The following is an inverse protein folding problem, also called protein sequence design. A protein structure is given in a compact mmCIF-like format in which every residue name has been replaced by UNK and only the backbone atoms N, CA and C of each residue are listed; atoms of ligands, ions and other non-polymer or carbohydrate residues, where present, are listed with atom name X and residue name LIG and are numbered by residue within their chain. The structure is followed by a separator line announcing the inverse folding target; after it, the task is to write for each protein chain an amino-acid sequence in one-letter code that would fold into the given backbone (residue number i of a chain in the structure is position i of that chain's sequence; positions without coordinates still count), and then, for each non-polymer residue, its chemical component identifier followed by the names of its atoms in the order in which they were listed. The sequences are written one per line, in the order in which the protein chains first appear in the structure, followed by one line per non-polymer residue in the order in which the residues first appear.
data_IF_343574719115
#
_entry.id   IF_343574719115
#
_cell.length_a   1.000
_cell.length_b   1.000
_cell.length_c   1.000
_cell.angle_alpha   90.00
_cell.angle_beta   90.00
_cell.angle_gamma   90.00
#
_symmetry.space_group_name_H-M   'P 1'
#
loop_
_entity.id
_entity.type
_entity.pdbx_description
1 polymer ?
#
# COMPACT_ATOMS: atom_id res chain seq x y z
N UNK A 1 68.54 30.07 91.72
CA UNK A 1 67.23 29.27 91.36
C UNK A 1 66.29 30.38 91.19
N UNK A 2 65.74 31.31 92.02
CA UNK A 2 64.32 32.05 91.87
C UNK A 2 64.49 33.34 90.81
N UNK A 3 65.39 33.72 90.61
CA UNK A 3 66.03 34.48 89.53
C UNK A 3 65.44 34.27 87.87
N UNK A 4 65.90 32.80 87.82
CA UNK A 4 65.84 32.09 86.54
C UNK A 4 64.31 31.70 86.58
N UNK A 5 64.15 31.11 87.48
CA UNK A 5 62.24 30.19 87.20
C UNK A 5 61.81 32.03 86.84
N UNK A 6 61.86 33.13 87.47
CA UNK A 6 61.25 34.28 87.38
C UNK A 6 61.21 35.23 85.57
N UNK A 7 62.51 34.70 85.18
CA UNK A 7 62.76 35.04 83.76
C UNK A 7 62.12 34.37 83.00
N UNK A 8 62.16 33.12 83.24
CA UNK A 8 61.56 31.78 82.23
C UNK A 8 59.56 32.18 82.13
N UNK A 9 59.58 32.51 83.50
CA UNK A 9 57.66 32.93 83.67
C UNK A 9 57.57 34.15 82.87
N UNK A 10 58.64 35.21 83.40
CA UNK A 10 58.15 36.32 82.56
C UNK A 10 58.43 36.08 81.07
N UNK A 11 59.39 35.79 80.23
CA UNK A 11 59.77 34.94 78.88
C UNK A 11 58.43 33.95 78.20
N UNK A 12 57.95 33.24 78.99
CA UNK A 12 56.52 32.38 78.89
C UNK A 12 55.56 33.50 79.00
N UNK A 13 54.81 34.29 79.44
CA UNK A 13 54.15 35.45 79.99
C UNK A 13 54.35 36.18 78.63
N UNK A 14 55.50 36.72 78.54
CA UNK A 14 55.54 37.82 77.08
C UNK A 14 55.33 37.10 75.77
N UNK A 15 56.29 35.81 75.60
CA UNK A 15 55.53 34.88 74.57
C UNK A 15 54.08 34.52 74.11
N UNK A 16 53.45 34.41 75.85
CA UNK A 16 52.12 34.04 75.59
C UNK A 16 50.77 35.38 75.46
N UNK A 17 51.33 36.47 75.89
CA UNK A 17 50.94 37.73 75.77
C UNK A 17 51.22 38.21 74.39
N UNK A 18 52.09 38.21 73.71
CA UNK A 18 52.96 38.27 72.18
C UNK A 18 51.95 37.34 71.05
N UNK A 19 51.46 35.80 72.02
CA UNK A 19 50.86 35.31 70.70
C UNK A 19 49.45 35.41 71.24
N UNK A 20 48.53 35.63 72.52
CA UNK A 20 47.43 35.99 72.71
C UNK A 20 47.31 37.72 71.79
N UNK A 21 48.01 38.63 71.63
CA UNK A 21 48.13 40.19 71.07
C UNK A 21 47.96 39.61 69.17
N UNK A 22 48.34 38.56 68.69
CA UNK A 22 48.78 38.14 67.32
C UNK A 22 47.45 37.48 67.47
N UNK A 23 46.94 36.42 68.14
CA UNK A 23 45.00 36.09 67.79
C UNK A 23 44.38 36.98 67.86
N UNK A 24 44.24 38.34 69.11
CA UNK A 24 43.47 38.75 68.94
C UNK A 24 43.14 39.71 67.61
N UNK A 25 44.38 40.31 67.01
CA UNK A 25 44.48 40.93 65.57
C UNK A 25 43.80 40.33 64.56
N UNK A 26 44.37 38.12 64.46
CA UNK A 26 43.85 37.89 63.52
C UNK A 26 42.10 38.00 63.51
N UNK A 27 41.37 37.64 64.89
CA UNK A 27 40.40 37.73 64.78
C UNK A 27 39.52 39.02 64.77
N UNK A 28 39.97 40.20 65.16
CA UNK A 28 39.34 41.21 64.94
C UNK A 28 39.31 41.57 63.32
N UNK A 29 40.76 41.03 62.71
CA UNK A 29 40.27 40.82 60.85
C UNK A 29 39.38 39.97 60.23
N UNK A 30 39.65 39.03 61.06
CA UNK A 30 38.36 37.77 60.38
C UNK A 30 37.25 38.21 61.28
N UNK A 31 36.68 38.79 62.09
CA UNK A 31 35.35 38.50 62.19
C UNK A 31 34.62 39.66 61.27
N UNK A 32 35.31 40.88 60.75
CA UNK A 32 34.89 41.35 59.39
C UNK A 32 34.29 40.59 58.57
N UNK A 33 35.18 39.07 58.49
CA UNK A 33 34.85 38.45 57.23
C UNK A 33 33.62 37.21 57.80
N UNK A 34 33.27 37.10 59.07
CA UNK A 34 32.98 35.81 59.15
C UNK A 34 31.54 36.71 59.37
N UNK A 35 31.03 37.31 59.48
CA UNK A 35 29.77 38.33 59.24
C UNK A 35 29.05 38.03 57.82
N UNK A 36 29.59 37.31 57.30
CA UNK A 36 28.93 37.06 55.43
C UNK A 36 28.59 35.60 55.49
N UNK A 37 29.16 34.96 56.26
CA UNK A 37 28.68 33.35 55.61
C UNK A 37 29.22 32.43 57.08
N UNK A 38 28.35 31.02 56.98
CA UNK A 38 28.43 30.55 58.35
C UNK A 38 29.97 29.63 57.85
N UNK A 39 29.59 29.49 56.74
CA UNK A 39 31.31 29.08 56.46
C UNK A 39 32.75 29.81 56.87
N UNK A 40 32.70 31.20 56.70
CA UNK A 40 33.67 31.97 57.02
C UNK A 40 33.72 31.92 58.55
N UNK A 41 32.19 31.52 59.46
CA UNK A 41 32.22 31.87 61.22
C UNK A 41 33.25 30.60 61.46
N UNK A 42 32.62 29.26 60.75
CA UNK A 42 33.57 28.17 60.84
C UNK A 42 34.94 27.81 60.92
N UNK A 43 35.10 28.76 59.54
CA UNK A 43 36.93 28.84 59.55
C UNK A 43 37.52 29.76 60.32
N UNK A 44 36.79 31.12 60.83
CA UNK A 44 37.15 31.72 62.11
C UNK A 44 37.59 30.74 63.23
N UNK A 45 36.33 30.65 63.78
CA UNK A 45 36.39 29.14 64.96
C UNK A 45 37.86 28.54 64.97
N UNK A 46 37.45 27.69 63.55
CA UNK A 46 38.97 26.93 63.25
C UNK A 46 40.21 27.94 63.53
N UNK A 47 40.73 28.72 62.97
CA UNK A 47 41.73 29.50 63.09
C UNK A 47 42.13 30.00 64.32
N UNK A 48 41.36 30.15 65.20
CA UNK A 48 41.45 30.49 66.48
C UNK A 48 41.61 29.49 67.25
N UNK A 49 41.21 28.05 67.34
CA UNK A 49 41.28 27.25 68.43
C UNK A 49 42.62 26.79 67.54
N UNK A 50 43.17 26.53 66.61
CA UNK A 50 44.57 26.15 66.07
C UNK A 50 45.55 27.22 66.05
N UNK A 51 45.62 28.89 66.28
CA UNK A 51 46.39 29.19 66.76
C UNK A 51 46.80 29.62 67.89
N UNK A 52 45.50 29.13 69.01
CA UNK A 52 45.86 28.78 70.77
C UNK A 52 45.95 27.63 71.01
N UNK A 53 46.18 26.64 70.25
CA UNK A 53 46.96 25.14 70.29
C UNK A 53 48.28 25.06 69.56
N UNK A 54 48.51 25.42 68.52
CA UNK A 54 50.09 25.83 67.92
C UNK A 54 50.50 26.60 68.29
N UNK A 55 51.84 26.09 68.91
CA UNK A 55 52.76 27.81 69.20
C UNK A 55 53.09 28.20 67.74
N UNK A 56 53.17 27.91 66.85
CA UNK A 56 53.53 28.62 65.61
C UNK A 56 52.80 29.17 64.48
N UNK A 57 52.84 30.37 64.26
CA UNK A 57 51.51 30.71 63.23
C UNK A 57 51.86 29.99 61.76
N UNK A 58 53.07 29.51 61.64
CA UNK A 58 53.88 28.94 60.14
C UNK A 58 52.45 27.46 60.33
N UNK A 59 52.37 26.52 61.16
CA UNK A 59 51.45 25.26 61.42
C UNK A 59 50.12 25.63 60.71
N UNK A 60 49.50 26.61 61.40
CA UNK A 60 48.03 26.96 61.28
C UNK A 60 48.28 27.47 59.42
N UNK A 61 49.29 28.09 58.88
CA UNK A 61 48.97 28.82 57.61
C UNK A 61 49.08 27.38 56.66
N UNK A 62 49.88 26.55 57.27
CA UNK A 62 50.05 25.83 56.70
C UNK A 62 48.43 24.51 55.94
N UNK A 63 47.95 24.31 57.24
CA UNK A 63 46.77 23.81 57.30
C UNK A 63 45.10 24.59 56.67
N UNK A 64 45.89 25.96 56.67
CA UNK A 64 44.78 26.99 55.68
C UNK A 64 45.13 26.76 54.24
N UNK A 65 46.46 26.95 54.18
CA UNK A 65 46.79 26.09 52.66
C UNK A 65 45.78 25.24 51.93
N UNK A 66 46.50 24.09 53.36
CA UNK A 66 45.92 22.61 52.59
C UNK A 66 44.74 22.65 52.68
N UNK A 67 43.70 23.02 53.07
CA UNK A 67 42.04 23.39 52.88
C UNK A 67 41.67 24.00 51.47
N UNK A 68 42.33 24.92 51.32
CA UNK A 68 42.30 25.63 50.01
C UNK A 68 42.68 24.66 49.21
N UNK A 69 43.68 24.09 49.22
CA UNK A 69 44.42 23.46 48.35
C UNK A 69 43.45 22.23 47.61
N UNK A 70 43.12 21.18 48.73
CA UNK A 70 41.92 20.79 48.80
C UNK A 70 40.65 21.09 48.08
N UNK A 71 40.05 22.29 48.58
CA UNK A 71 38.77 22.39 48.01
C UNK A 71 39.37 22.91 46.43
N UNK A 72 40.34 23.22 46.09
CA UNK A 72 40.23 23.43 44.89
C UNK A 72 40.38 22.13 43.85
N UNK A 73 40.78 21.56 44.50
CA UNK A 73 41.72 19.53 44.20
C UNK A 73 39.89 19.37 43.89
N UNK A 74 39.51 19.20 44.84
CA UNK A 74 37.56 18.64 44.81
C UNK A 74 36.67 19.12 43.81
N UNK A 75 36.85 20.91 43.73
CA UNK A 75 36.25 21.54 42.72
C UNK A 75 36.99 21.27 41.17
N UNK A 76 38.11 20.59 41.17
CA UNK A 76 38.43 20.19 39.94
C UNK A 76 37.88 18.83 39.53
N UNK A 77 37.87 17.76 40.36
CA UNK A 77 37.12 16.27 40.32
C UNK A 77 35.59 16.62 39.72
N UNK A 78 35.13 17.88 41.14
CA UNK A 78 33.19 17.92 40.57
C UNK A 78 33.73 18.30 38.40
N UNK A 79 34.09 19.59 38.41
CA UNK A 79 34.26 19.81 37.21
C UNK A 79 35.03 18.95 35.81
N UNK A 80 35.51 17.68 36.06
CA UNK A 80 35.68 17.05 35.29
C UNK A 80 34.29 15.75 35.52
N UNK A 81 33.60 15.48 36.82
CA UNK A 81 32.43 14.89 36.61
C UNK A 81 31.59 15.60 35.73
N UNK A 82 31.11 16.78 35.84
CA UNK A 82 30.13 17.39 35.42
C UNK A 82 29.98 17.44 34.08
N UNK A 83 31.55 17.86 33.54
CA UNK A 83 32.06 17.59 31.84
C UNK A 83 31.70 16.40 31.22
N UNK A 84 31.95 15.26 31.97
CA UNK A 84 32.19 14.12 31.63
C UNK A 84 29.90 13.43 31.13
N UNK A 85 28.76 14.03 32.78
CA UNK A 85 28.05 13.89 33.24
C UNK A 85 27.13 14.33 31.67
N UNK A 86 27.27 16.27 31.51
CA UNK A 86 26.94 16.60 30.52
C UNK A 86 27.09 15.93 29.11
N UNK A 87 28.25 15.80 28.93
CA UNK A 87 28.83 15.10 27.64
C UNK A 87 28.26 13.91 27.15
N UNK A 88 28.07 12.86 28.22
CA UNK A 88 26.90 12.34 28.03
C UNK A 88 25.49 12.03 27.53
N UNK A 89 24.74 13.21 27.77
CA UNK A 89 23.41 13.39 28.24
C UNK A 89 23.35 14.44 26.85
N UNK A 90 24.22 14.84 26.50
CA UNK A 90 23.99 15.79 25.29
C UNK A 90 24.34 14.71 23.92
N UNK A 91 25.39 14.23 24.11
CA UNK A 91 25.32 13.08 23.28
C UNK A 91 23.31 11.76 22.74
N UNK A 92 22.98 11.32 24.21
CA UNK A 92 22.29 11.19 24.06
C UNK A 92 20.76 12.08 23.54
N UNK A 93 21.06 13.09 24.19
CA UNK A 93 19.81 14.02 23.61
C UNK A 93 19.91 14.34 21.91
N UNK A 94 21.60 14.33 21.46
CA UNK A 94 21.32 14.90 19.82
C UNK A 94 21.26 13.32 19.33
N UNK A 95 21.31 11.93 19.68
CA UNK A 95 21.04 10.62 18.91
C UNK A 95 19.22 10.54 18.88
N UNK A 96 18.40 10.92 20.09
CA UNK A 96 17.30 11.41 20.12
C UNK A 96 16.57 11.63 19.23
N UNK A 97 17.37 13.40 19.17
CA UNK A 97 16.11 14.37 18.15
C UNK A 97 16.45 14.12 16.80
N UNK A 98 17.69 13.63 16.59
CA UNK A 98 17.93 12.36 15.15
C UNK A 98 16.68 11.37 14.76
N UNK A 99 16.77 10.06 15.86
CA UNK A 99 15.42 9.40 15.87
C UNK A 99 14.46 9.94 15.76
N UNK A 100 13.51 10.95 16.67
CA UNK A 100 12.30 11.79 16.74
C UNK A 100 11.92 12.36 15.55
N UNK A 101 13.17 12.82 14.82
CA UNK A 101 12.97 13.37 13.93
C UNK A 101 12.92 12.35 12.27
N UNK A 102 13.91 11.55 12.42
CA UNK A 102 13.71 10.62 11.48
C UNK A 102 12.12 9.63 11.55
N UNK A 103 11.58 9.46 12.89
CA UNK A 103 10.35 8.58 13.15
C UNK A 103 9.20 9.35 12.33
N UNK A 104 9.33 10.93 12.62
CA UNK A 104 8.27 11.54 12.27
C UNK A 104 8.17 12.12 10.91
N UNK A 105 9.20 11.79 9.69
CA UNK A 105 9.24 12.00 8.93
C UNK A 105 9.02 10.73 8.15
N UNK A 106 9.59 9.97 8.61
CA UNK A 106 8.78 8.24 7.91
C UNK A 106 7.08 8.14 8.00
N UNK A 107 6.55 8.61 9.51
CA UNK A 107 5.56 8.43 10.24
C UNK A 107 4.69 9.40 8.68
N UNK A 108 5.13 10.89 8.48
CA UNK A 108 4.42 11.80 7.50
C UNK A 108 4.72 10.85 6.02
N UNK A 109 5.74 10.19 5.76
CA UNK A 109 5.44 9.38 4.28
C UNK A 109 5.16 8.17 4.31
N UNK A 110 4.90 7.34 4.90
CA UNK A 110 3.86 6.36 5.42
C UNK A 110 2.77 6.87 5.25
N UNK A 111 1.75 7.95 5.85
CA UNK A 111 0.38 8.30 6.39
C UNK A 111 0.56 8.49 4.49
N UNK A 112 1.26 9.77 3.57
CA UNK A 112 0.99 9.42 2.21
C UNK A 112 0.80 8.41 1.52
N UNK A 113 2.04 7.40 1.67
CA UNK A 113 2.22 6.15 1.05
C UNK A 113 0.55 5.49 1.02
N UNK A 114 0.05 5.50 2.09
CA UNK A 114 -0.96 4.71 2.48
C UNK A 114 -2.14 5.38 1.76
N UNK A 115 -2.17 6.77 2.01
CA UNK A 115 -3.25 7.61 1.13
C UNK A 115 -3.45 7.19 -0.37
N UNK A 116 -2.16 7.24 -1.26
CA UNK A 116 -1.78 7.17 -2.65
C UNK A 116 -2.15 5.86 -2.51
N UNK A 117 -1.93 4.75 -1.84
CA UNK A 117 -1.90 3.51 -2.18
C UNK A 117 -3.68 2.99 -1.84
N UNK A 118 -4.35 3.48 -1.05
CA UNK A 118 -6.11 3.46 -1.03
C UNK A 118 -6.82 3.97 -2.22
N UNK A 119 -6.17 4.77 -2.74
CA UNK A 119 -6.78 5.53 -4.01
C UNK A 119 -6.32 4.38 -4.98
N UNK A 120 -5.32 4.12 -5.22
CA UNK A 120 -4.65 2.64 -6.40
C UNK A 120 -6.08 1.78 -5.82
N UNK A 121 -6.07 0.85 -4.86
CA UNK A 121 -7.03 -0.14 -4.74
C UNK A 121 -8.50 0.50 -5.13
N UNK A 122 -8.50 1.56 -4.47
CA UNK A 122 -9.97 1.52 -5.03
C UNK A 122 -10.23 2.09 -6.58
N UNK A 123 -9.50 2.26 -7.47
CA UNK A 123 -9.35 2.43 -8.84
C UNK A 123 -9.22 1.15 -9.22
N UNK A 124 -8.64 -0.05 -8.87
CA UNK A 124 -8.58 -0.81 -9.32
C UNK A 124 -9.99 -1.72 -8.76
N UNK A 125 -10.34 -1.92 -8.18
CA UNK A 125 -11.92 -2.61 -7.61
C UNK A 125 -12.57 -2.16 -8.60
N UNK A 126 -12.59 -0.77 -8.66
CA UNK A 126 -13.58 -0.43 -10.24
C UNK A 126 -13.03 -0.74 -11.39
N UNK A 127 -12.22 -0.76 -11.52
CA UNK A 127 -11.49 -1.26 -12.91
C UNK A 127 -12.15 -3.01 -13.02
N UNK A 128 -11.56 -3.47 -12.17
CA UNK A 128 -11.84 -5.02 -11.48
C UNK A 128 -14.01 -5.22 -11.89
N UNK A 129 -15.04 -4.16 -11.60
CA UNK A 129 -15.68 -4.89 -11.38
C UNK A 129 -16.54 -4.17 -12.90
N UNK A 130 -15.67 -3.10 -13.71
CA UNK A 130 -16.02 -2.72 -14.79
C UNK A 130 -15.91 -3.88 -16.07
N UNK A 131 -14.38 -4.78 -15.38
CA UNK A 131 -14.12 -5.28 -16.56
C UNK A 131 -14.99 -6.71 -16.33
N UNK A 132 -15.36 -7.47 -15.64
CA UNK A 132 -16.35 -8.22 -15.45
C UNK A 132 -17.40 -8.07 -15.47
N UNK A 133 -17.93 -7.47 -15.42
CA UNK A 133 -19.21 -6.89 -16.46
C UNK A 133 -19.41 -7.02 -17.81
N UNK A 134 -18.05 -6.31 -18.39
CA UNK A 134 -17.54 -6.25 -19.75
C UNK A 134 -17.49 -8.14 -20.10
N UNK A 135 -16.59 -8.92 -19.73
CA UNK A 135 -16.28 -10.13 -19.83
C UNK A 135 -17.81 -10.85 -19.49
N UNK A 136 -18.69 -10.68 -18.97
CA UNK A 136 -20.06 -11.32 -19.00
C UNK A 136 -20.70 -10.93 -20.13
N UNK A 137 -20.93 -9.79 -20.77
CA UNK A 137 -21.85 -9.07 -21.71
C UNK A 137 -20.86 -9.74 -22.81
N UNK A 138 -19.71 -9.91 -23.37
CA UNK A 138 -18.72 -10.64 -24.26
C UNK A 138 -19.43 -12.01 -24.28
N UNK A 139 -19.53 -12.83 -22.91
CA UNK A 139 -19.80 -14.10 -22.74
C UNK A 139 -21.40 -14.65 -23.38
N UNK A 140 -22.34 -13.40 -23.19
CA UNK A 140 -23.24 -13.94 -23.41
C UNK A 140 -23.10 -13.43 -25.44
N UNK A 141 -22.81 -12.18 -25.42
CA UNK A 141 -22.56 -11.91 -27.07
C UNK A 141 -22.15 -13.00 -27.53
N UNK A 142 -20.97 -13.99 -27.26
CA UNK A 142 -20.74 -15.11 -28.14
C UNK A 142 -22.25 -16.14 -28.22
N UNK A 143 -22.28 -16.64 -26.74
CA UNK A 143 -23.62 -17.17 -27.11
C UNK A 143 -24.49 -17.48 -28.13
N UNK A 144 -25.29 -15.84 -27.87
CA UNK A 144 -26.23 -15.03 -28.88
C UNK A 144 -25.44 -15.43 -30.13
N UNK A 145 -24.72 -15.10 -30.24
CA UNK A 145 -23.62 -15.29 -32.09
C UNK A 145 -24.00 -16.85 -32.12
N UNK A 146 -23.52 -17.95 -31.69
CA UNK A 146 -23.52 -19.00 -31.51
C UNK A 146 -25.31 -19.44 -31.94
N UNK A 147 -25.81 -19.22 -31.49
CA UNK A 147 -27.44 -19.40 -31.27
C UNK A 147 -27.60 -19.13 -32.44
N UNK A 148 -27.61 -17.51 -32.89
CA UNK A 148 -27.91 -17.18 -34.15
C UNK A 148 -27.55 -17.92 -35.26
N UNK A 149 -26.45 -18.31 -35.42
CA UNK A 149 -25.95 -19.32 -36.38
C UNK A 149 -26.79 -20.49 -36.35
N UNK A 150 -26.31 -21.54 -35.46
CA UNK A 150 -27.45 -22.37 -35.27
C UNK A 150 -28.43 -22.35 -35.98
N UNK A 151 -29.37 -21.35 -35.56
CA UNK A 151 -30.50 -21.31 -35.67
C UNK A 151 -30.71 -21.02 -37.38
N UNK A 152 -30.04 -20.14 -37.75
CA UNK A 152 -30.06 -19.86 -39.51
C UNK A 152 -29.72 -20.92 -40.05
N UNK A 153 -28.64 -21.65 -39.98
CA UNK A 153 -28.28 -22.61 -40.80
C UNK A 153 -29.24 -23.81 -40.22
N UNK A 154 -29.76 -24.42 -39.83
CA UNK A 154 -30.99 -25.31 -39.33
C UNK A 154 -32.17 -24.55 -40.54
N UNK A 155 -32.26 -23.50 -40.28
CA UNK A 155 -33.71 -23.19 -41.23
C UNK A 155 -33.43 -22.98 -42.52
N UNK A 156 -32.10 -22.63 -43.33
CA UNK A 156 -31.50 -22.89 -44.67
C UNK A 156 -31.94 -24.37 -44.55
N UNK A 157 -31.11 -25.15 -44.13
CA UNK A 157 -30.98 -26.75 -44.23
C UNK A 157 -32.32 -26.91 -44.67
N UNK A 158 -33.51 -26.71 -43.48
CA UNK A 158 -34.81 -27.06 -43.77
C UNK A 158 -35.62 -26.67 -44.53
N UNK A 159 -35.12 -25.30 -45.26
CA UNK A 159 -35.70 -24.56 -46.51
C UNK A 159 -35.11 -25.06 -47.70
N UNK A 160 -33.71 -25.69 -48.21
CA UNK A 160 -32.99 -26.90 -48.86
C UNK A 160 -33.83 -27.62 -49.06
N UNK A 161 -34.00 -28.95 -48.26
CA UNK A 161 -34.26 -30.07 -48.13
C UNK A 161 -35.75 -30.06 -48.50
N UNK A 162 -36.72 -28.82 -47.81
CA UNK A 162 -38.20 -29.02 -48.82
C UNK A 162 -38.27 -28.54 -50.07
N UNK A 163 -37.35 -27.19 -50.47
CA UNK A 163 -36.90 -27.48 -51.62
C UNK A 163 -36.69 -28.49 -52.64
N UNK A 164 -36.06 -29.26 -52.20
CA UNK A 164 -35.77 -30.30 -53.08
C UNK A 164 -36.67 -31.76 -52.92
N UNK A 165 -37.38 -31.37 -52.25
CA UNK A 165 -39.30 -32.59 -51.86
C UNK A 165 -40.35 -32.13 -53.21
N UNK A 166 -40.09 -30.67 -52.72
CA UNK A 166 -40.58 -29.80 -53.73
C UNK A 166 -40.84 -30.13 -55.39
N UNK A 167 -39.34 -30.09 -55.54
CA UNK A 167 -38.92 -30.40 -57.09
C UNK A 167 -39.06 -31.39 -57.26
N UNK A 168 -38.58 -33.04 -56.48
CA UNK A 168 -39.02 -33.59 -56.98
C UNK A 168 -40.23 -34.51 -57.04
N UNK A 169 -41.38 -33.74 -56.29
CA UNK A 169 -43.04 -34.11 -56.37
C UNK A 169 -43.11 -33.31 -57.60
N UNK A 170 -42.66 -31.80 -58.25
CA UNK A 170 -42.93 -31.30 -59.32
C UNK A 170 -42.20 -32.08 -60.93
N UNK A 171 -41.28 -32.87 -60.43
CA UNK A 171 -40.73 -33.80 -61.42
C UNK A 171 -41.36 -34.84 -62.11
N UNK A 172 -41.90 -35.78 -60.77
CA UNK A 172 -42.60 -36.76 -60.93
C UNK A 172 -44.16 -36.39 -61.64
N UNK A 173 -44.55 -35.11 -61.12
CA UNK A 173 -46.21 -34.61 -61.60
C UNK A 173 -45.90 -34.49 -63.32
N UNK A 174 -44.92 -33.70 -63.51
CA UNK A 174 -44.47 -33.17 -65.26
C UNK A 174 -44.43 -34.70 -66.00
N UNK A 175 -43.43 -35.36 -65.49
CA UNK A 175 -43.34 -36.25 -66.09
C UNK A 175 -44.13 -37.38 -66.53
N UNK A 176 -44.90 -37.40 -65.70
CA UNK A 176 -46.50 -38.23 -65.36
C UNK A 176 -47.22 -37.16 -66.00
N UNK A 177 -47.51 -36.38 -66.57
CA UNK A 177 -48.20 -35.74 -66.97
C UNK A 177 -47.90 -35.79 -68.10
N UNK A 178 -46.63 -35.23 -68.64
CA UNK A 178 -46.44 -35.89 -70.20
C UNK A 178 -46.49 -36.89 -70.87
N UNK A 179 -46.23 -37.89 -69.71
CA UNK A 179 -46.72 -39.46 -70.31
C UNK A 179 -47.98 -39.32 -70.56
N UNK A 180 -49.03 -39.43 -69.60
CA UNK A 180 -50.26 -39.18 -69.98
C UNK A 180 -50.91 -38.50 -71.04
N UNK A 181 -50.37 -37.58 -71.78
CA UNK A 181 -50.37 -36.41 -72.61
C UNK A 181 -49.51 -36.89 -73.97
N UNK A 182 -48.76 -37.15 -73.94
CA UNK A 182 -47.53 -37.30 -75.00
C UNK A 182 -46.93 -38.46 -75.71
N UNK A 183 -47.35 -39.54 -74.86
CA UNK A 183 -46.77 -40.93 -75.26
C UNK A 183 -47.13 -41.41 -76.70
N UNK A 184 -47.94 -40.62 -77.50
CA UNK A 184 -47.39 -40.73 -78.94
C UNK A 184 -47.43 -39.43 -80.13
N UNK A 185 -46.10 -39.07 -79.69
CA UNK A 185 -45.57 -38.37 -81.11
C UNK A 185 -45.73 -38.25 -82.23
N UNK A 186 -46.74 -39.50 -82.86
CA UNK A 186 -46.69 -39.45 -84.02
C UNK A 186 -48.06 -39.39 -84.74
N UNK A 187 -49.34 -39.30 -84.20
CA UNK A 187 -50.54 -38.97 -84.67
C UNK A 187 -51.13 -37.89 -83.83
N UNK A 188 -51.17 -36.80 -85.01
CA UNK A 188 -51.90 -35.52 -85.01
C UNK A 188 -53.57 -36.15 -84.51
N UNK A 189 -54.06 -36.54 -84.27
CA UNK A 189 -55.29 -36.85 -83.97
C UNK A 189 -55.90 -37.48 -81.97
N UNK A 190 -57.03 -36.91 -81.64
CA UNK A 190 -57.75 -37.05 -80.80
C UNK A 190 -57.52 -38.33 -79.81
N UNK A 191 -56.27 -38.05 -78.96
CA UNK A 191 -56.33 -38.74 -77.19
C UNK A 191 -57.40 -40.36 -77.95
N UNK A 192 -56.11 -41.06 -77.70
CA UNK A 192 -56.87 -43.25 -77.43
C UNK A 192 -56.84 -42.75 -76.10
N UNK A 193 -58.41 -42.32 -75.74
CA UNK A 193 -58.78 -42.27 -74.48
C UNK A 193 -58.43 -43.44 -73.69
N UNK A 194 -58.34 -45.41 -74.75
CA UNK A 194 -57.88 -46.43 -74.52
C UNK A 194 -56.17 -46.48 -73.56
N UNK A 195 -55.46 -45.49 -74.05
CA UNK A 195 -53.99 -45.40 -74.00
C UNK A 195 -54.28 -44.67 -72.70
N UNK A 196 -54.32 -43.75 -72.49
CA UNK A 196 -54.66 -42.26 -71.20
C UNK A 196 -55.34 -43.33 -69.92
N UNK A 197 -56.68 -44.04 -70.60
CA UNK A 197 -57.42 -44.91 -69.33
C UNK A 197 -56.08 -46.06 -68.74
N UNK A 198 -55.84 -46.47 -69.77
CA UNK A 198 -55.04 -47.41 -69.27
C UNK A 198 -53.68 -47.27 -68.21
N UNK A 199 -52.76 -45.87 -68.62
CA UNK A 199 -52.12 -45.37 -67.88
C UNK A 199 -52.61 -44.63 -66.34
N UNK A 200 -53.97 -43.82 -66.35
CA UNK A 200 -54.62 -43.71 -65.58
C UNK A 200 -55.20 -45.11 -64.32
N UNK A 201 -54.90 -46.22 -64.75
CA UNK A 201 -55.49 -47.75 -64.45
C UNK A 201 -54.17 -48.17 -63.28
N UNK A 202 -52.93 -47.80 -64.89
CA UNK A 202 -51.72 -48.09 -64.27
C UNK A 202 -51.50 -47.41 -62.76
N UNK A 203 -51.29 -46.14 -63.23
CA UNK A 203 -51.08 -45.60 -61.54
C UNK A 203 -51.97 -45.50 -60.35
N UNK A 204 -53.16 -45.81 -60.64
CA UNK A 204 -54.30 -46.49 -59.77
C UNK A 204 -53.49 -47.50 -59.16
N UNK A 205 -53.50 -48.65 -60.18
CA UNK A 205 -52.50 -50.38 -59.59
C UNK A 205 -51.23 -49.73 -58.42
N UNK A 206 -50.05 -48.87 -58.93
CA UNK A 206 -49.25 -49.06 -58.33
C UNK A 206 -49.40 -47.47 -57.45
N UNK A 207 -49.83 -46.31 -56.93
CA UNK A 207 -49.75 -45.41 -56.23
C UNK A 207 -50.95 -45.47 -55.49
N UNK A 208 -52.51 -46.18 -55.84
CA UNK A 208 -53.64 -46.28 -55.25
C UNK A 208 -54.21 -44.88 -56.21
N UNK A 209 -55.94 -45.39 -55.78
CA UNK A 209 -56.88 -44.35 -56.09
C UNK A 209 -56.93 -42.65 -55.89
N UNK A 210 -56.69 -42.68 -54.57
CA UNK A 210 -56.66 -41.44 -53.88
C UNK A 210 -54.99 -40.59 -53.86
N UNK A 211 -53.97 -41.24 -54.78
CA UNK A 211 -52.81 -40.52 -54.59
C UNK A 211 -53.46 -39.21 -55.12
N UNK A 212 -52.29 -38.19 -55.20
CA UNK A 212 -52.65 -36.83 -55.61
C UNK A 212 -51.96 -36.87 -56.79
N UNK A 213 -51.17 -37.47 -57.13
CA UNK A 213 -50.89 -37.91 -58.48
C UNK A 213 -51.51 -38.59 -59.67
N UNK A 214 -52.02 -39.60 -58.78
CA UNK A 214 -53.30 -40.45 -59.60
C UNK A 214 -54.41 -39.44 -59.92
N UNK A 215 -54.56 -39.01 -58.77
CA UNK A 215 -56.18 -37.80 -58.72
C UNK A 215 -55.91 -36.98 -60.02
N UNK A 216 -54.55 -36.13 -59.94
CA UNK A 216 -54.12 -35.48 -61.13
C UNK A 216 -53.79 -35.48 -62.25
N UNK A 217 -53.78 -36.58 -62.56
CA UNK A 217 -53.33 -37.15 -64.01
C UNK A 217 -54.60 -37.71 -64.09
N UNK A 218 -55.84 -38.39 -63.28
CA UNK A 218 -57.20 -38.48 -63.89
C UNK A 218 -57.57 -37.44 -63.98
N UNK A 219 -57.66 -35.97 -63.86
CA UNK A 219 -58.53 -35.06 -63.43
C UNK A 219 -57.84 -34.04 -65.32
N UNK A 220 -56.50 -34.12 -65.31
CA UNK A 220 -56.08 -33.68 -66.36
C UNK A 220 -56.56 -34.42 -67.88
N UNK A 221 -56.45 -35.93 -68.24
CA UNK A 221 -56.99 -36.37 -69.05
C UNK A 221 -58.65 -36.35 -69.43
N UNK A 222 -58.91 -35.69 -68.67
CA UNK A 222 -60.56 -34.58 -68.79
C UNK A 222 -60.37 -33.57 -69.84
N UNK A 223 -59.36 -32.54 -69.90
CA UNK A 223 -59.20 -31.42 -70.39
C UNK A 223 -58.35 -31.76 -71.88
N UNK A 224 -58.56 -30.76 -72.97
CA UNK A 224 -57.73 -30.87 -74.42
C UNK A 224 -56.30 -30.44 -73.92
N UNK A 225 -55.33 -30.82 -75.51
CA UNK A 225 -54.14 -31.24 -74.96
C UNK A 225 -53.49 -29.47 -75.14
N UNK A 226 -54.25 -28.59 -75.07
CA UNK A 226 -53.55 -27.26 -75.30
C UNK A 226 -53.86 -26.95 -73.33
N UNK A 227 -54.60 -27.25 -73.19
CA UNK A 227 -55.18 -26.42 -71.24
C UNK A 227 -54.32 -27.63 -70.53
N UNK A 228 -53.98 -28.56 -71.09
CA UNK A 228 -52.94 -29.64 -70.26
C UNK A 228 -51.32 -29.09 -70.40
N UNK A 229 -51.35 -28.75 -71.52
CA UNK A 229 -49.65 -28.14 -71.23
C UNK A 229 -49.29 -26.89 -71.30
N UNK A 230 -50.70 -25.92 -70.35
CA UNK A 230 -50.54 -24.75 -70.09
C UNK A 230 -50.52 -25.36 -68.50
N UNK A 231 -51.16 -26.31 -67.94
CA UNK A 231 -50.99 -26.68 -66.28
C UNK A 231 -49.12 -27.57 -66.47
N UNK A 232 -48.92 -28.27 -67.40
CA UNK A 232 -47.13 -28.34 -67.19
C UNK A 232 -46.38 -27.16 -67.07
N UNK A 233 -46.69 -26.54 -68.30
CA UNK A 233 -45.69 -25.06 -68.06
C UNK A 233 -46.02 -24.22 -66.72
N UNK A 234 -46.91 -24.36 -66.43
CA UNK A 234 -47.18 -23.56 -64.63
C UNK A 234 -46.46 -24.27 -63.67
N UNK A 235 -46.50 -25.46 -63.74
CA UNK A 235 -45.49 -26.86 -62.54
C UNK A 235 -44.47 -26.49 -63.34
N UNK A 236 -43.94 -26.26 -64.87
CA UNK A 236 -42.09 -25.94 -64.81
C UNK A 236 -42.17 -24.96 -64.48
N UNK A 237 -42.89 -23.69 -64.48
CA UNK A 237 -42.33 -22.02 -63.63
C UNK A 237 -42.23 -22.59 -62.40
N UNK A 238 -43.16 -22.92 -61.65
CA UNK A 238 -42.80 -23.18 -59.94
C UNK A 238 -41.59 -23.97 -59.91
N UNK A 239 -41.20 -25.47 -60.49
CA UNK A 239 -40.15 -26.23 -60.59
C UNK A 239 -38.71 -25.09 -60.68
N UNK A 240 -39.00 -24.37 -61.63
CA UNK A 240 -37.71 -23.36 -61.97
C UNK A 240 -37.65 -22.10 -60.77
N UNK A 241 -38.32 -21.51 -60.13
CA UNK A 241 -38.44 -21.28 -59.33
C UNK A 241 -37.82 -21.68 -58.58
N UNK A 242 -38.29 -22.92 -57.62
CA UNK A 242 -37.80 -23.55 -56.56
C UNK A 242 -36.46 -24.05 -56.75
N UNK A 243 -35.82 -24.32 -57.98
CA UNK A 243 -34.25 -24.66 -58.66
C UNK A 243 -33.43 -23.59 -58.34
N UNK A 244 -34.23 -22.37 -59.15
CA UNK A 244 -33.32 -21.33 -58.62
C UNK A 244 -33.30 -20.57 -57.66
N UNK A 245 -34.40 -20.53 -56.40
CA UNK A 245 -33.80 -20.68 -55.09
C UNK A 245 -33.00 -21.33 -54.48
N UNK A 246 -33.26 -22.96 -54.45
CA UNK A 246 -32.30 -23.76 -54.29
C UNK A 246 -30.50 -23.77 -55.13
N UNK A 247 -30.79 -23.10 -55.73
CA UNK A 247 -29.57 -22.47 -56.67
C UNK A 247 -27.98 -21.78 -55.87
N UNK A 248 -28.53 -20.67 -55.19
CA UNK A 248 -27.63 -19.94 -54.31
C UNK A 248 -27.65 -20.28 -53.11
N UNK A 249 -28.28 -21.65 -52.28
CA UNK A 249 -28.16 -22.40 -51.40
C UNK A 249 -26.91 -22.28 -50.46
N UNK A 250 -25.66 -22.99 -51.34
CA UNK A 250 -24.69 -23.22 -51.11
C UNK A 250 -24.10 -21.66 -50.80
N UNK A 251 -23.79 -20.95 -51.65
CA UNK A 251 -22.89 -19.99 -51.38
C UNK A 251 -23.69 -18.79 -50.51
N UNK A 252 -25.04 -18.44 -50.21
CA UNK A 252 -25.53 -18.25 -49.09
C UNK A 252 -25.18 -19.11 -47.75
N UNK A 253 -25.38 -19.95 -47.68
CA UNK A 253 -24.67 -20.88 -46.57
C UNK A 253 -22.93 -20.63 -46.20
N UNK A 254 -21.73 -20.36 -47.25
CA UNK A 254 -21.00 -20.22 -46.88
C UNK A 254 -20.83 -19.00 -47.13
N UNK A 255 -21.21 -17.95 -47.41
CA UNK A 255 -21.45 -16.24 -47.12
C UNK A 255 -21.55 -16.33 -45.40
N UNK A 256 -22.97 -16.85 -44.89
CA UNK A 256 -23.41 -17.04 -43.20
C UNK A 256 -22.53 -17.24 -42.09
N UNK A 257 -21.86 -18.74 -43.20
CA UNK A 257 -20.63 -19.03 -42.29
C UNK A 257 -19.57 -18.05 -42.05
N UNK A 258 -18.89 -17.38 -43.22
CA UNK A 258 -17.41 -16.89 -42.98
C UNK A 258 -17.92 -15.35 -42.05
N UNK A 259 -19.18 -14.81 -42.43
CA UNK A 259 -19.79 -13.56 -41.93
C UNK A 259 -19.65 -13.95 -39.99
N UNK A 260 -20.31 -15.91 -39.61
CA UNK A 260 -20.42 -16.47 -38.28
C UNK A 260 -18.66 -16.18 -37.97
N UNK A 261 -17.78 -17.09 -38.77
CA UNK A 261 -16.38 -16.71 -37.95
C UNK A 261 -16.11 -15.93 -37.81
N UNK A 262 -15.91 -14.56 -38.57
CA UNK A 262 -15.55 -13.40 -38.23
C UNK A 262 -15.95 -12.97 -36.87
N UNK A 263 -17.02 -12.86 -37.25
CA UNK A 263 -17.43 -12.38 -35.82
C UNK A 263 -17.45 -12.82 -34.43
N UNK A 264 -17.27 -14.12 -34.51
CA UNK A 264 -16.82 -15.24 -33.71
C UNK A 264 -15.67 -14.84 -33.00
N UNK A 265 -14.66 -14.47 -34.05
CA UNK A 265 -13.09 -14.62 -34.22
C UNK A 265 -12.74 -13.18 -33.25
N UNK A 266 -13.60 -12.29 -33.91
CA UNK A 266 -13.76 -10.78 -33.18
C UNK A 266 -14.13 -10.92 -31.97
N UNK A 267 -15.01 -11.25 -30.92
CA UNK A 267 -15.70 -11.56 -29.90
C UNK A 267 -14.72 -12.11 -28.91
N UNK A 268 -14.00 -13.47 -29.18
CA UNK A 268 -13.31 -13.95 -28.34
C UNK A 268 -12.01 -13.56 -28.59
N UNK A 269 -11.63 -12.47 -29.60
CA UNK A 269 -9.86 -12.17 -29.35
C UNK A 269 -10.29 -11.21 -28.21
N UNK A 270 -11.34 -10.16 -28.38
CA UNK A 270 -11.73 -9.02 -27.17
C UNK A 270 -11.76 -9.56 -25.82
N UNK A 271 -12.46 -10.60 -25.86
CA UNK A 271 -12.76 -11.67 -24.64
C UNK A 271 -11.24 -11.81 -23.79
N UNK A 272 -10.98 -12.60 -24.85
CA UNK A 272 -9.14 -12.95 -23.94
C UNK A 272 -8.59 -11.96 -23.94
N UNK A 273 -7.89 -10.85 -24.66
CA UNK A 273 -7.65 -9.60 -24.33
C UNK A 273 -8.05 -9.25 -22.93
N UNK A 274 -9.30 -8.77 -22.77
CA UNK A 274 -10.14 -8.27 -21.47
C UNK A 274 -10.21 -9.23 -20.29
N UNK A 275 -9.77 -10.64 -20.60
CA UNK A 275 -9.86 -11.39 -19.42
C UNK A 275 -8.08 -11.73 -18.86
N UNK A 276 -6.97 -11.84 -19.76
CA UNK A 276 -6.02 -11.46 -19.38
C UNK A 276 -5.67 -10.00 -18.42
N UNK A 277 -5.90 -8.98 -18.89
CA UNK A 277 -6.19 -7.62 -18.49
C UNK A 277 -6.73 -7.76 -16.94
N UNK A 278 -8.13 -8.35 -16.57
CA UNK A 278 -8.72 -8.45 -15.60
C UNK A 278 -7.63 -9.27 -14.79
N UNK A 279 -7.20 -10.40 -15.11
CA UNK A 279 -6.20 -11.57 -14.70
C UNK A 279 -5.26 -10.40 -14.07
N UNK A 280 -4.52 -9.40 -14.83
CA UNK A 280 -3.94 -8.33 -14.48
C UNK A 280 -4.06 -7.78 -13.71
N UNK A 281 -5.14 -7.43 -13.44
CA UNK A 281 -5.82 -6.48 -12.41
C UNK A 281 -6.11 -6.95 -11.20
N UNK A 282 -6.40 -8.13 -10.78
CA UNK A 282 -6.44 -9.26 -9.82
C UNK A 282 -4.96 -9.37 -8.91
N UNK A 283 -3.82 -9.25 -9.80
CA UNK A 283 -2.53 -9.69 -9.37
C UNK A 283 -1.91 -8.18 -9.10
N UNK A 284 -2.37 -7.42 -9.37
CA UNK A 284 -2.23 -5.80 -9.03
C UNK A 284 -3.00 -5.21 -8.03
N UNK A 285 -4.00 -5.91 -7.79
CA UNK A 285 -4.73 -5.31 -6.23
C UNK A 285 -4.68 -6.03 -5.21
N UNK A 286 -3.96 -7.09 -5.58
CA UNK A 286 -3.82 -8.46 -4.61
C UNK A 286 -2.32 -7.49 -3.55
N UNK A 287 -0.78 -7.60 -4.98
CA UNK A 287 0.19 -6.61 -5.01
C UNK A 287 -0.19 -5.18 -3.72
N UNK A 288 -1.02 -4.28 -4.23
CA UNK A 288 -1.19 -3.41 -3.67
C UNK A 288 -1.87 -3.62 -2.07
N UNK A 289 -2.70 -4.77 -1.93
CA UNK A 289 -3.23 -4.53 -0.82
C UNK A 289 -2.44 -5.15 0.41
N UNK A 290 -0.98 -6.02 -0.20
CA UNK A 290 0.05 -6.16 0.84
C UNK A 290 0.90 -5.31 0.70
N UNK A 291 1.30 -4.26 0.10
CA UNK A 291 1.66 -2.84 0.57
C UNK A 291 1.24 -2.05 1.35
N UNK A 292 0.01 -1.91 0.87
CA UNK A 292 -0.73 -1.20 2.39
C UNK A 292 -0.77 -2.06 3.85
N UNK A 293 -0.78 -3.15 4.08
CA UNK A 293 -1.01 -3.62 5.18
C UNK A 293 0.18 -3.89 5.40
N UNK A 294 1.42 -3.64 4.91
CA UNK A 294 2.94 -3.60 5.44
C UNK A 294 3.02 -2.61 5.78
N UNK A 295 2.67 -1.36 5.06
CA UNK A 295 2.76 0.13 5.29
C UNK A 295 1.70 0.88 6.58
N UNK A 296 1.05 0.17 6.67
CA UNK A 296 0.02 0.29 7.77
C UNK A 296 0.65 -0.23 9.16
N UNK A 297 1.04 -1.32 8.80
CA UNK A 297 1.54 -2.16 10.18
C UNK A 297 3.04 -1.30 10.49
N UNK A 298 3.58 -0.60 9.77
CA UNK A 298 5.00 -0.01 9.66
C UNK A 298 4.45 1.34 10.68
N UNK A 299 3.51 1.83 9.68
CA UNK A 299 3.14 3.22 10.41
C UNK A 299 2.44 3.10 11.86
N UNK A 300 2.06 1.48 12.13
CA UNK A 300 1.11 1.65 13.39
C UNK A 300 2.27 1.57 14.94
N UNK A 301 3.29 0.96 14.20
CA UNK A 301 4.47 0.74 15.20
C UNK A 301 5.55 2.08 14.77
N UNK A 302 5.66 2.98 14.02
CA UNK A 302 6.47 4.41 14.44
C UNK A 302 5.49 5.12 15.06
N UNK A 303 3.69 4.86 14.75
CA UNK A 303 3.04 6.08 15.68
C UNK A 303 3.08 5.57 17.50
N UNK A 304 3.70 4.31 17.58
CA UNK A 304 4.05 3.82 19.32
C UNK A 304 5.39 4.58 19.49
N UNK A 305 6.35 4.35 18.78
CA UNK A 305 7.25 4.40 19.14
C UNK A 305 7.83 6.25 19.14
N UNK A 306 7.26 6.76 18.59
CA UNK A 306 7.71 8.34 18.45
C UNK A 306 7.06 9.10 19.71
N UNK A 307 6.31 8.72 20.27
CA UNK A 307 6.01 8.97 22.27
C UNK A 307 6.75 9.08 22.82
N UNK A 308 6.87 7.45 22.95
CA UNK A 308 7.83 6.74 23.73
C UNK A 308 9.63 7.53 23.56
N UNK A 309 10.06 8.29 22.16
CA UNK A 309 11.25 8.45 22.09
C UNK A 309 11.30 10.20 22.70
N UNK A 310 10.11 10.86 21.99
CA UNK A 310 9.70 12.41 22.55
C UNK A 310 10.06 12.60 24.27
N UNK A 311 8.44 11.78 25.02
CA UNK A 311 9.18 11.34 26.25
C UNK A 311 10.25 11.03 26.72
N UNK A 312 11.20 10.15 26.69
CA UNK A 312 12.57 10.15 26.40
C UNK A 312 13.56 11.11 26.57
N UNK A 313 13.40 12.18 25.12
CA UNK A 313 14.45 12.75 25.16
C UNK A 313 14.32 13.98 26.10
N UNK A 314 12.68 14.84 26.53
CA UNK A 314 12.49 15.55 27.41
C UNK A 314 12.98 14.98 28.75
N UNK A 315 12.95 13.67 28.76
CA UNK A 315 13.32 13.48 30.55
C UNK A 315 15.10 13.56 30.27
N UNK A 316 15.81 13.79 29.33
CA UNK A 316 17.31 14.03 28.92
C UNK A 316 16.97 14.93 29.08
N UNK A 317 16.37 15.73 28.35
CA UNK A 317 16.58 17.42 28.75
C UNK A 317 16.62 18.46 29.79
N UNK A 318 15.18 17.68 30.92
CA UNK A 318 14.98 17.59 31.98
C UNK A 318 16.36 17.22 32.91
N UNK A 319 16.97 16.41 32.56
CA UNK A 319 18.14 15.70 33.87
C UNK A 319 19.57 16.87 33.40
N UNK A 320 19.72 17.18 32.35
CA UNK A 320 20.61 17.87 31.40
C UNK A 320 20.87 19.18 32.67
N UNK A 321 19.35 19.52 32.59
CA UNK A 321 19.20 21.14 33.02
C UNK A 321 19.54 21.19 34.79
N UNK A 322 18.62 19.83 35.19
CA UNK A 322 18.92 19.35 36.88
C UNK A 322 20.48 19.57 37.24
N UNK A 323 21.43 18.40 36.37
CA UNK A 323 22.67 18.46 36.55
C UNK A 323 23.71 19.69 36.24
N UNK A 324 22.98 20.83 35.45
CA UNK A 324 23.71 21.97 35.03
C UNK A 324 23.13 23.28 36.54
N UNK A 325 21.94 22.83 36.74
CA UNK A 325 21.89 24.02 37.41
C UNK A 325 22.40 23.61 39.20
N UNK A 326 22.55 22.41 39.47
CA UNK A 326 23.16 21.43 40.70
C UNK A 326 24.75 22.13 40.65
N UNK A 327 25.44 21.77 39.50
CA UNK A 327 26.81 22.12 39.38
C UNK A 327 26.86 23.68 39.52
N UNK A 328 26.17 24.82 39.06
CA UNK A 328 26.08 25.79 38.83
C UNK A 328 26.51 26.46 40.60
N UNK A 329 25.17 26.11 41.31
CA UNK A 329 25.18 26.33 42.41
C UNK A 329 26.73 25.90 43.67
N UNK A 330 26.49 24.26 43.57
CA UNK A 330 27.91 24.12 43.81
C UNK A 330 29.45 24.63 43.40
N UNK A 331 29.48 24.78 42.42
CA UNK A 331 30.87 25.66 41.81
C UNK A 331 30.80 27.09 42.04
N UNK A 332 29.76 28.03 42.17
CA UNK A 332 29.58 29.48 42.84
C UNK A 332 29.64 28.82 44.47
N UNK A 333 28.91 28.56 45.03
CA UNK A 333 29.30 27.89 46.64
C UNK A 333 31.48 27.71 46.76
N UNK A 334 31.63 27.22 46.02
CA UNK A 334 33.20 26.94 45.92
C UNK A 334 34.21 27.57 45.94
N UNK A 335 33.88 28.48 44.93
CA UNK A 335 34.21 29.30 44.54
C UNK A 335 33.96 30.99 45.84
N UNK A 336 33.25 30.77 46.07
CA UNK A 336 32.91 31.94 47.38
C UNK A 336 33.64 31.23 48.50
N UNK A 337 33.84 29.68 48.61
CA UNK A 337 34.64 29.25 50.03
C UNK A 337 36.07 29.49 49.77
N UNK A 338 36.38 28.95 48.05
CA UNK A 338 38.26 29.51 48.00
C UNK A 338 38.44 31.43 48.34
N UNK A 339 37.25 31.51 47.94
CA UNK A 339 37.80 33.33 47.91
C UNK A 339 37.92 33.62 49.94
N UNK A 340 36.85 32.92 50.21
CA UNK A 340 37.27 33.27 51.70
C UNK A 340 38.48 32.59 52.40
N UNK A 341 38.99 32.05 52.36
CA UNK A 341 40.36 30.69 52.78
C UNK A 341 41.07 31.37 52.48
N UNK A 342 41.48 31.94 50.77
CA UNK A 342 42.39 32.82 50.57
C UNK A 342 42.44 34.22 51.58
N UNK A 343 41.20 35.07 51.56
CA UNK A 343 41.54 36.16 52.39
C UNK A 343 41.97 36.09 53.98
N UNK A 344 41.39 35.14 54.42
CA UNK A 344 41.81 33.97 55.70
C UNK A 344 43.53 33.84 56.00
N UNK A 345 43.85 33.40 54.87
CA UNK A 345 45.58 32.96 54.61
C UNK A 345 46.03 34.02 54.80
N UNK A 346 45.92 35.16 53.97
CA UNK A 346 46.23 36.78 53.63
C UNK A 346 46.60 37.18 54.65
N UNK A 347 45.34 36.79 55.91
CA UNK A 347 45.16 37.49 57.00
C UNK A 347 46.08 37.22 57.74
N UNK A 348 46.28 35.29 58.20
CA UNK A 348 47.51 34.88 59.20
C UNK A 348 48.63 35.19 58.46
N UNK A 349 48.87 35.33 57.04
CA UNK A 349 50.73 35.22 56.81
C UNK A 349 50.64 36.64 57.14
N UNK A 350 50.37 37.36 57.11
CA UNK A 350 50.62 39.23 57.98
C UNK A 350 50.91 38.91 59.44
N UNK A 351 50.46 38.21 60.03
CA UNK A 351 50.96 38.12 61.48
C UNK A 351 52.72 37.35 61.32
N UNK A 352 52.94 36.58 60.33
CA UNK A 352 54.38 35.74 60.43
C UNK A 352 55.30 36.91 59.72
N UNK A 353 54.76 37.58 59.16
CA UNK A 353 55.69 39.28 58.00
C UNK A 353 56.08 40.50 59.20
N UNK A 354 55.52 40.12 61.10
CA UNK A 354 55.69 40.82 61.56
C UNK A 354 56.31 39.97 62.98
#
# INVERSE_FOLDING_TARGET
MKQVILIVMLITLAFQTELQSKVDSVMAQMDKMSLKNDFSKQLASLIELKMLQSSYVEEVLKEIKSIRDQLIADQSVEDQEYAKKIGQLNVEIEILEIQTEKLAKELQRLNQQIGELNEDISKLIGTQQSQEKQLNTLNSKEEEIRNQYKSEIETLKQRTTNNIKSIDGLNEMIGKLQQAVFAEQNKTTILSQQHTKQYVDELRNSLGPNHPLTALVAVTTKFDVPTVTRIIQLLENIRDQRINENAGADEYEAKVTQAYQITLKEVTEVRERLSADYSRTLVTLKRRNEENTLSTKSRNQIQKDLPIAQDLLQQYRNEREIVQSNYNLRSAKRENEVKIITQAYTIVAQQVRV
#
